data_IF_979093896309
#
_entry.id   IF_979093896309
#
_cell.length_a   1.000
_cell.length_b   1.000
_cell.length_c   1.000
_cell.angle_alpha   90.00
_cell.angle_beta   90.00
_cell.angle_gamma   90.00
#
_symmetry.space_group_name_H-M   'P 1'
#
loop_
_entity.id
_entity.type
_entity.pdbx_description
1 polymer ?
#
# COMPACT_ATOMS: atom_id res chain seq x y z
N UNK A 1 -21.66 -5.49 17.36
CA UNK A 1 -20.64 -5.22 18.60
C UNK A 1 -21.73 -3.81 19.14
N UNK A 2 -22.76 -3.67 19.60
CA UNK A 2 -23.24 -2.60 20.65
C UNK A 2 -22.71 -2.65 21.50
N UNK A 3 -21.91 -1.45 21.61
CA UNK A 3 -21.61 -0.92 23.21
C UNK A 3 -20.17 -1.16 23.34
N UNK A 4 -18.90 -1.41 22.54
CA UNK A 4 -17.67 -1.26 22.97
C UNK A 4 -16.88 -0.04 22.81
N UNK A 5 -16.41 0.76 23.12
CA UNK A 5 -15.95 1.90 22.81
C UNK A 5 -14.11 1.49 21.93
N UNK A 6 -14.35 2.09 20.51
CA UNK A 6 -13.58 2.12 19.68
C UNK A 6 -12.80 3.31 19.65
N UNK A 7 -11.67 3.24 19.00
CA UNK A 7 -10.45 3.91 18.40
C UNK A 7 -10.32 4.09 17.05
N UNK A 8 -10.52 4.95 16.00
CA UNK A 8 -10.07 4.93 14.40
C UNK A 8 -9.27 6.52 14.58
N UNK A 9 -8.14 5.89 14.01
CA UNK A 9 -6.98 6.73 13.65
C UNK A 9 -7.27 7.52 12.27
N UNK A 10 -8.35 8.18 12.13
CA UNK A 10 -7.96 8.81 10.65
C UNK A 10 -6.31 9.26 10.16
N UNK A 11 -6.75 9.16 8.70
CA UNK A 11 -5.14 9.68 8.02
C UNK A 11 -5.10 10.93 8.35
N UNK A 12 -3.94 11.29 7.65
CA UNK A 12 -3.96 12.61 7.80
C UNK A 12 -3.62 13.40 6.67
N UNK A 13 -4.37 12.88 5.36
CA UNK A 13 -5.03 13.13 4.11
C UNK A 13 -6.13 14.06 4.70
N UNK A 14 -5.97 15.33 4.46
CA UNK A 14 -6.58 16.33 4.44
C UNK A 14 -7.90 16.50 3.02
N UNK A 15 -7.35 16.00 2.00
CA UNK A 15 -8.28 16.28 0.90
C UNK A 15 -8.08 15.15 -0.24
N UNK A 16 -9.37 14.35 -0.88
CA UNK A 16 -8.72 13.35 -1.65
C UNK A 16 -9.85 14.35 -2.92
N UNK A 17 -9.08 14.58 -4.15
CA UNK A 17 -9.34 15.19 -5.69
C UNK A 17 -9.47 13.79 -6.18
N UNK A 18 -11.04 13.63 -6.71
CA UNK A 18 -11.21 12.35 -7.52
C UNK A 18 -11.86 12.40 -8.39
N UNK A 19 -11.23 11.71 -9.95
CA UNK A 19 -12.17 11.83 -11.03
C UNK A 19 -10.77 11.90 -12.30
N UNK A 20 -11.58 11.48 -13.45
CA UNK A 20 -10.83 12.22 -15.22
C UNK A 20 -10.52 13.21 -14.79
N UNK A 21 -9.07 13.94 -14.82
CA UNK A 21 -8.78 14.99 -14.88
C UNK A 21 -8.50 15.76 -13.48
N UNK A 22 -8.06 15.41 -12.36
CA UNK A 22 -8.16 15.54 -11.24
C UNK A 22 -6.70 16.13 -10.99
N UNK A 23 -5.62 15.73 -11.53
CA UNK A 23 -4.30 16.28 -11.77
C UNK A 23 -4.22 18.42 -12.65
N UNK A 24 -5.44 18.51 -12.94
CA UNK A 24 -6.17 19.79 -13.06
C UNK A 24 -5.68 20.66 -12.19
N UNK A 25 -6.21 20.04 -10.91
CA UNK A 25 -6.36 20.88 -9.88
C UNK A 25 -5.06 20.88 -8.96
N UNK A 26 -4.06 20.52 -9.39
CA UNK A 26 -2.53 20.16 -8.88
C UNK A 26 -1.86 22.18 -8.14
N UNK A 27 -2.31 23.18 -9.26
CA UNK A 27 -1.82 24.23 -8.94
C UNK A 27 -2.17 24.69 -7.98
N UNK A 28 -3.39 24.23 -7.98
CA UNK A 28 -4.40 24.96 -6.86
C UNK A 28 -4.59 24.39 -5.27
N UNK A 29 -4.10 23.31 -5.89
CA UNK A 29 -3.64 22.24 -4.52
C UNK A 29 -2.33 22.66 -3.54
N UNK A 30 -0.83 23.40 -4.46
CA UNK A 30 -0.02 23.74 -3.65
C UNK A 30 -0.64 25.13 -3.22
N UNK A 31 -1.27 25.91 -3.93
CA UNK A 31 -1.35 27.46 -3.47
C UNK A 31 -2.09 27.42 -2.09
N UNK A 32 -3.01 26.23 -2.43
CA UNK A 32 -3.85 25.88 -1.19
C UNK A 32 -2.99 25.39 0.35
N UNK A 33 -1.77 24.64 0.06
CA UNK A 33 -0.40 24.31 0.96
C UNK A 33 0.41 25.81 1.13
N UNK A 34 0.65 26.44 0.62
CA UNK A 34 1.03 27.60 0.73
C UNK A 34 2.39 27.63 0.01
N UNK A 35 2.51 26.96 -1.08
CA UNK A 35 3.84 26.22 -1.55
C UNK A 35 3.27 27.21 -2.89
N UNK A 36 5.22 27.54 -3.12
CA UNK A 36 5.12 27.86 -4.78
C UNK A 36 6.37 27.46 -5.45
N UNK A 37 6.82 26.44 -5.21
CA UNK A 37 8.08 26.02 -5.71
C UNK A 37 8.05 24.15 -5.03
N UNK A 38 7.55 23.58 -6.12
CA UNK A 38 7.58 22.45 -6.28
C UNK A 38 8.56 21.68 -6.80
N UNK A 39 8.68 20.45 -5.89
CA UNK A 39 9.73 19.12 -6.81
C UNK A 39 9.05 18.14 -6.67
N UNK A 40 8.93 17.93 -8.17
CA UNK A 40 8.35 16.53 -8.40
C UNK A 40 8.97 15.14 -8.58
N UNK A 41 8.65 14.56 -7.41
CA UNK A 41 9.40 12.97 -7.66
C UNK A 41 8.57 11.69 -8.18
N UNK A 42 9.39 11.26 -9.13
CA UNK A 42 8.84 10.27 -10.01
C UNK A 42 9.81 9.45 -10.42
N UNK A 43 9.78 8.32 -11.03
CA UNK A 43 10.71 6.92 -10.86
C UNK A 43 10.83 7.69 -13.04
N UNK A 44 11.69 6.98 -13.44
CA UNK A 44 12.15 6.92 -14.72
C UNK A 44 11.21 6.27 -15.89
N UNK A 45 10.40 5.41 -15.52
CA UNK A 45 9.60 4.71 -16.42
C UNK A 45 8.23 5.21 -16.37
N UNK A 46 7.77 6.14 -15.05
CA UNK A 46 6.53 7.15 -15.21
C UNK A 46 6.92 8.69 -16.03
N UNK A 47 8.27 9.06 -15.45
CA UNK A 47 9.07 10.35 -16.47
C UNK A 47 8.34 10.19 -18.47
N UNK A 48 8.82 8.91 -18.66
CA UNK A 48 8.68 8.74 -19.91
C UNK A 48 7.02 8.79 -20.52
N UNK A 49 6.46 9.02 -19.72
CA UNK A 49 4.77 8.96 -19.68
C UNK A 49 4.33 10.22 -20.48
N UNK A 50 3.38 10.08 -20.62
CA UNK A 50 2.20 11.82 -20.99
C UNK A 50 2.56 12.35 -19.56
N UNK A 51 1.93 12.01 -18.75
CA UNK A 51 2.16 12.11 -17.34
C UNK A 51 2.81 13.17 -16.86
N UNK A 52 4.19 13.22 -16.87
CA UNK A 52 5.05 13.93 -16.26
C UNK A 52 5.00 15.42 -17.14
N UNK A 53 4.70 15.42 -18.42
CA UNK A 53 4.51 16.38 -19.24
C UNK A 53 3.09 17.40 -18.60
N UNK A 54 2.00 16.37 -18.24
CA UNK A 54 0.74 16.68 -17.86
C UNK A 54 1.22 17.46 -16.32
N UNK A 55 2.00 17.09 -15.66
CA UNK A 55 1.65 17.72 -14.11
C UNK A 55 2.62 18.92 -14.07
N UNK A 56 3.70 18.84 -14.75
CA UNK A 56 4.76 19.92 -15.38
C UNK A 56 4.12 21.50 -15.74
N UNK A 57 2.92 20.62 -16.45
CA UNK A 57 2.40 21.89 -17.38
C UNK A 57 1.14 22.42 -16.38
N UNK A 58 0.29 21.57 -15.46
CA UNK A 58 -0.50 21.66 -14.35
C UNK A 58 0.59 22.44 -13.09
N UNK A 59 1.29 22.88 -13.39
CA UNK A 59 1.98 23.10 -12.44
C UNK A 59 2.76 24.78 -12.62
N UNK A 60 2.43 24.78 -14.30
CA UNK A 60 3.43 26.35 -14.64
C UNK A 60 4.31 26.60 -13.96
N UNK A 61 4.68 27.88 -13.50
CA UNK A 61 5.68 28.31 -13.16
C UNK A 61 6.07 27.62 -11.61
N UNK A 62 5.51 27.32 -11.00
CA UNK A 62 5.65 26.49 -9.86
C UNK A 62 6.30 25.09 -9.71
N UNK A 63 6.76 24.53 -11.01
CA UNK A 63 7.72 23.55 -11.14
C UNK A 63 8.99 23.64 -11.16
N UNK A 64 9.32 23.95 -10.01
CA UNK A 64 10.49 24.07 -9.57
C UNK A 64 12.10 23.27 -10.06
N UNK A 65 11.55 22.00 -9.86
CA UNK A 65 12.47 21.16 -10.26
C UNK A 65 11.84 19.42 -10.41
N UNK A 66 12.41 19.04 -11.09
CA UNK A 66 12.01 17.05 -11.34
C UNK A 66 13.53 16.19 -10.67
N UNK A 67 12.84 15.09 -10.04
CA UNK A 67 13.39 14.50 -9.86
C UNK A 67 13.03 13.34 -10.13
N UNK A 68 13.52 12.67 -11.33
CA UNK A 68 12.82 11.67 -12.41
C UNK A 68 13.62 10.29 -12.00
N UNK A 69 14.31 9.92 -10.66
CA UNK A 69 15.28 8.90 -10.80
C UNK A 69 15.01 7.87 -9.63
N UNK A 70 13.70 8.05 -9.09
CA UNK A 70 13.09 7.42 -7.95
C UNK A 70 13.40 6.03 -8.29
N UNK A 71 13.90 4.73 -7.65
CA UNK A 71 14.20 3.91 -7.97
C UNK A 71 13.58 2.40 -7.09
N UNK A 72 12.98 1.64 -7.38
CA UNK A 72 11.65 0.44 -6.01
C UNK A 72 12.77 0.19 -4.56
N UNK A 73 11.95 0.33 -3.68
CA UNK A 73 11.97 0.09 -2.73
C UNK A 73 12.77 1.54 -1.75
N UNK A 74 12.85 2.81 -2.42
CA UNK A 74 13.21 3.75 -1.81
C UNK A 74 15.03 3.98 -1.43
N UNK A 75 16.05 3.52 -2.32
CA UNK A 75 17.03 3.58 -1.24
C UNK A 75 17.47 4.34 -1.00
N UNK A 76 18.22 4.79 0.04
CA UNK A 76 18.91 6.25 1.00
C UNK A 76 19.20 6.88 0.23
N UNK A 77 20.46 6.24 -0.88
CA UNK A 77 20.82 7.00 -1.81
C UNK A 77 20.11 7.67 -2.74
N UNK A 78 19.32 7.41 -3.66
CA UNK A 78 17.96 7.94 -3.98
C UNK A 78 17.32 9.00 -3.47
N UNK A 79 17.15 8.72 -2.05
CA UNK A 79 16.44 9.97 -1.37
C UNK A 79 17.80 11.13 -1.24
N UNK A 80 19.09 10.69 -0.59
CA UNK A 80 19.57 11.80 -0.57
C UNK A 80 19.82 12.48 -1.60
N UNK A 81 20.32 11.70 -3.33
CA UNK A 81 20.50 13.44 -4.15
C UNK A 81 18.62 13.75 -4.49
N UNK A 82 17.87 13.07 -4.32
CA UNK A 82 16.43 13.94 -4.52
C UNK A 82 16.36 15.07 -3.19
N UNK A 83 16.82 15.05 -2.32
CA UNK A 83 17.08 15.90 -0.99
C UNK A 83 18.48 16.71 -1.41
N UNK A 84 19.69 16.72 -2.83
CA UNK A 84 20.32 17.72 -3.29
C UNK A 84 19.70 18.30 -3.86
N UNK A 85 18.85 18.03 -5.06
CA UNK A 85 17.89 18.65 -6.12
C UNK A 85 17.08 19.38 -5.45
N UNK A 86 16.32 19.20 -4.25
CA UNK A 86 15.22 19.65 -3.56
C UNK A 86 16.01 21.12 -3.07
N UNK A 87 17.35 20.85 -1.95
CA UNK A 87 17.75 22.20 -1.73
C UNK A 87 18.11 23.10 -2.57
N UNK A 88 19.03 22.54 -3.98
CA UNK A 88 18.82 23.46 -5.02
C UNK A 88 18.29 24.11 -5.84
N UNK A 89 16.94 23.46 -5.46
CA UNK A 89 15.54 24.42 -5.99
C UNK A 89 14.86 25.25 -5.00
N UNK A 90 15.78 25.57 -3.74
CA UNK A 90 14.93 25.36 -2.68
C UNK A 90 13.12 25.50 -2.72
N UNK A 91 12.98 24.25 -2.75
CA UNK A 91 11.38 23.74 -3.17
C UNK A 91 10.68 24.21 -1.15
N UNK A 92 10.01 24.06 -1.28
CA UNK A 92 8.43 24.21 -0.53
C UNK A 92 7.48 23.10 -0.25
N UNK A 93 7.09 22.63 -1.29
CA UNK A 93 6.23 21.39 -1.66
C UNK A 93 6.84 19.78 -2.51
N UNK A 94 6.31 19.21 -1.72
CA UNK A 94 6.84 17.76 -2.68
C UNK A 94 5.14 17.36 -3.54
N UNK A 95 5.80 16.99 -4.62
CA UNK A 95 4.73 16.43 -5.65
C UNK A 95 5.32 15.14 -6.06
N UNK A 96 4.98 13.59 -5.20
CA UNK A 96 4.70 12.23 -5.82
C UNK A 96 3.92 12.12 -6.73
N UNK A 97 4.57 11.55 -8.11
CA UNK A 97 3.68 11.09 -9.14
C UNK A 97 4.18 9.39 -9.62
N UNK A 98 3.85 8.43 -9.16
CA UNK A 98 3.72 7.26 -9.31
C UNK A 98 3.40 6.35 -8.15
N UNK A 99 3.90 4.97 -8.06
CA UNK A 99 3.17 3.99 -7.35
C UNK A 99 3.61 4.26 -5.61
N UNK A 100 4.04 3.51 -4.59
CA UNK A 100 4.49 3.44 -3.60
C UNK A 100 6.04 3.58 -2.92
N UNK A 101 6.76 3.57 -4.05
CA UNK A 101 8.59 3.60 -4.36
C UNK A 101 8.48 5.20 -4.22
N UNK A 102 7.53 5.82 -5.43
CA UNK A 102 7.58 7.58 -5.33
C UNK A 102 6.95 8.13 -4.30
N UNK A 103 6.02 7.44 -3.62
CA UNK A 103 5.18 8.18 -2.20
C UNK A 103 6.36 8.32 -0.89
N UNK A 104 7.27 6.93 -1.39
CA UNK A 104 7.71 6.63 -0.40
C UNK A 104 9.41 7.47 -0.31
N UNK A 105 10.09 7.77 -1.50
CA UNK A 105 10.89 8.89 -1.58
C UNK A 105 10.65 9.94 -1.46
N UNK A 106 9.32 10.57 -1.39
CA UNK A 106 9.28 11.69 -1.19
C UNK A 106 9.21 12.12 0.45
N UNK A 107 8.34 11.04 0.75
CA UNK A 107 8.27 11.10 2.77
C UNK A 107 9.51 10.83 2.99
N UNK A 108 10.57 10.16 2.36
CA UNK A 108 11.95 10.09 2.41
C UNK A 108 12.78 10.99 2.78
N UNK A 109 12.74 12.05 1.38
CA UNK A 109 12.99 13.44 1.11
C UNK A 109 12.59 15.10 2.38
N UNK A 110 10.97 14.49 2.94
CA UNK A 110 10.48 15.55 3.83
C UNK A 110 11.36 14.86 4.91
N UNK A 111 11.65 13.80 5.42
CA UNK A 111 11.98 13.23 6.53
C UNK A 111 13.37 13.79 6.76
N UNK A 112 14.34 14.26 5.72
CA UNK A 112 15.77 14.09 5.60
C UNK A 112 16.20 15.65 5.51
N UNK A 113 15.04 16.49 5.15
CA UNK A 113 15.11 17.56 4.56
C UNK A 113 15.21 18.20 5.99
N UNK A 114 13.71 17.93 6.92
CA UNK A 114 13.75 18.94 8.20
C UNK A 114 14.68 18.08 9.46
N UNK A 115 14.86 16.43 9.63
CA UNK A 115 15.67 16.42 10.86
C UNK A 115 17.01 16.30 10.32
N UNK A 116 17.45 16.32 9.17
CA UNK A 116 18.80 15.86 9.04
C UNK A 116 19.49 14.62 9.43
N UNK A 117 21.16 14.20 9.22
CA UNK A 117 21.49 13.19 9.54
C UNK A 117 21.28 12.10 8.94
N UNK A 118 21.75 10.77 9.07
CA UNK A 118 21.51 9.09 8.52
C UNK A 118 19.71 8.81 8.88
N UNK A 119 18.88 8.85 7.99
CA UNK A 119 17.83 8.12 7.93
C UNK A 119 17.61 6.46 8.82
N UNK A 120 18.28 5.61 9.00
CA UNK A 120 18.19 5.12 9.81
C UNK A 120 18.31 5.30 11.52
N UNK A 121 18.71 6.09 12.38
CA UNK A 121 18.91 6.67 13.40
C UNK A 121 17.04 6.93 13.52
N UNK A 122 16.13 7.23 12.34
CA UNK A 122 15.16 7.18 12.91
C UNK A 122 13.87 5.88 12.62
N UNK A 123 14.28 5.01 12.26
CA UNK A 123 14.34 3.73 11.92
C UNK A 123 13.19 2.99 13.00
N UNK A 124 12.08 2.90 12.90
CA UNK A 124 10.96 2.13 13.95
C UNK A 124 11.90 0.69 14.35
N UNK A 125 11.76 0.47 15.58
CA UNK A 125 12.33 -0.34 16.38
C UNK A 125 11.22 -1.08 16.74
N UNK A 126 11.60 -2.95 16.83
CA UNK A 126 10.71 -3.63 17.23
C UNK A 126 11.24 -4.94 17.95
N UNK A 127 10.60 -4.81 19.25
CA UNK A 127 11.00 -5.81 19.80
C UNK A 127 10.20 -6.84 20.45
N UNK A 128 9.90 -7.71 20.37
CA UNK A 128 8.59 -9.07 20.43
C UNK A 128 8.90 -8.98 22.04
N UNK A 129 7.58 -9.32 22.49
CA UNK A 129 6.26 -9.89 21.69
C UNK A 129 5.46 -8.34 21.55
N UNK A 130 5.47 -7.50 21.58
CA UNK A 130 4.62 -6.34 21.36
C UNK A 130 5.12 -4.82 21.61
N UNK A 131 6.38 -4.47 21.82
CA UNK A 131 7.25 -3.36 22.07
C UNK A 131 7.11 -3.07 21.19
N UNK A 132 7.24 -1.35 20.40
CA UNK A 132 7.04 -1.05 19.16
C UNK A 132 7.83 0.53 19.63
N UNK A 133 8.98 1.08 19.04
CA UNK A 133 9.55 2.20 19.58
C UNK A 133 9.46 3.17 18.50
N UNK A 134 9.15 4.49 18.07
CA UNK A 134 8.96 5.29 16.88
C UNK A 134 9.70 6.27 17.59
N UNK A 135 10.64 6.46 16.94
CA UNK A 135 11.77 7.63 16.97
C UNK A 135 10.89 8.79 17.24
N UNK A 136 11.36 10.10 17.43
CA UNK A 136 10.97 11.23 17.53
C UNK A 136 11.26 11.60 16.40
N UNK A 137 10.64 12.48 15.27
CA UNK A 137 10.92 13.87 14.74
C UNK A 137 10.19 15.07 14.71
N UNK A 138 10.96 15.94 15.49
CA UNK A 138 10.06 16.96 15.84
C UNK A 138 10.05 18.62 15.15
N UNK A 139 10.94 18.38 14.07
CA UNK A 139 10.97 19.14 13.14
C UNK A 139 9.83 19.48 12.47
N UNK A 140 8.95 20.60 11.69
CA UNK A 140 7.92 20.79 10.50
C UNK A 140 8.48 20.26 9.10
N UNK A 141 7.53 19.31 8.73
CA UNK A 141 8.22 18.64 7.13
C UNK A 141 6.78 19.00 6.01
N UNK A 142 7.59 19.45 4.90
CA UNK A 142 7.09 20.40 3.53
C UNK A 142 5.91 19.73 3.49
N UNK A 143 4.59 19.93 2.89
CA UNK A 143 3.83 19.63 2.89
C UNK A 143 4.20 18.59 1.55
N UNK A 144 3.49 17.65 1.36
CA UNK A 144 2.95 16.70 0.37
C UNK A 144 1.91 16.66 -0.38
N UNK A 145 1.91 16.57 -1.53
CA UNK A 145 0.38 16.15 -2.55
C UNK A 145 1.06 14.99 -3.36
N UNK A 146 0.47 13.54 -3.09
CA UNK A 146 0.67 12.43 -3.83
C UNK A 146 -0.62 12.10 -5.36
N UNK A 147 0.00 11.95 -6.49
CA UNK A 147 -0.76 10.93 -7.63
C UNK A 147 -0.36 9.58 -7.52
N UNK A 148 -1.71 9.00 -7.35
CA UNK A 148 -0.78 7.55 -7.22
C UNK A 148 -1.00 7.10 -8.58
N UNK A 149 0.01 6.43 -9.45
CA UNK A 149 -0.80 5.64 -10.34
C UNK A 149 -0.46 3.91 -10.11
N UNK A 150 -0.39 3.45 -8.88
CA UNK A 150 -0.88 2.09 -8.59
C UNK A 150 -2.00 2.48 -7.76
N UNK A 151 -2.01 0.55 -7.09
CA UNK A 151 -3.27 0.92 -6.18
C UNK A 151 -2.76 0.24 -4.76
N UNK A 152 -1.70 0.76 -4.44
CA UNK A 152 -0.93 0.55 -3.24
C UNK A 152 -1.31 1.10 -2.07
N UNK A 153 -1.77 2.29 -1.90
CA UNK A 153 -2.17 2.91 -0.57
C UNK A 153 -1.19 3.27 0.10
N UNK A 154 -0.47 3.65 -0.15
CA UNK A 154 0.92 4.13 0.61
C UNK A 154 0.98 5.75 1.04
N UNK A 155 0.21 6.45 -0.14
CA UNK A 155 -0.06 7.67 -0.10
C UNK A 155 -1.59 8.09 1.06
N UNK A 156 -1.68 6.99 2.07
CA UNK A 156 -2.52 7.28 3.03
C UNK A 156 -2.16 6.57 4.27
N UNK A 157 -0.81 6.19 4.30
CA UNK A 157 -0.16 5.57 5.28
C UNK A 157 1.22 6.68 5.68
N UNK A 158 1.25 7.04 7.29
CA UNK A 158 2.70 7.73 7.33
C UNK A 158 4.05 7.31 7.28
N UNK A 159 4.23 6.12 7.29
CA UNK A 159 5.00 5.70 7.26
C UNK A 159 6.08 5.50 5.88
N UNK A 160 7.19 5.04 6.06
CA UNK A 160 8.14 5.24 4.53
C UNK A 160 8.70 3.62 4.99
N UNK A 161 8.93 3.09 3.64
CA UNK A 161 10.00 1.56 4.24
C UNK A 161 11.21 2.17 3.18
N UNK A 162 12.35 2.16 3.62
CA UNK A 162 13.50 2.42 3.01
C UNK A 162 14.44 1.48 3.08
N UNK A 163 15.35 1.34 2.41
CA UNK A 163 16.39 0.66 2.29
C UNK A 163 17.60 1.00 1.56
N UNK A 164 18.42 0.20 3.02
CA UNK A 164 19.86 0.89 2.73
C UNK A 164 20.76 -0.82 3.00
N UNK A 165 21.64 -0.49 1.77
CA UNK A 165 22.05 -1.87 1.33
C UNK A 165 21.14 -3.26 1.05
N UNK A 166 21.26 -4.35 2.27
CA UNK A 166 20.42 -4.98 1.83
C UNK A 166 19.59 -5.17 3.03
N UNK A 167 19.72 -4.06 3.71
CA UNK A 167 18.22 -3.78 5.03
C UNK A 167 17.16 -2.89 4.86
N UNK A 168 16.01 -3.20 4.87
CA UNK A 168 14.94 -2.61 5.09
C UNK A 168 14.74 -2.39 6.46
N UNK A 169 13.95 -1.07 6.51
CA UNK A 169 13.68 -0.28 7.96
C UNK A 169 12.59 0.69 7.58
N UNK A 170 11.81 0.70 8.44
CA UNK A 170 10.70 1.91 8.08
C UNK A 170 10.69 3.08 9.39
N UNK A 171 10.48 4.07 8.78
CA UNK A 171 10.60 5.61 9.40
C UNK A 171 9.28 5.76 9.36
N UNK A 172 8.60 6.56 10.21
CA UNK A 172 7.63 6.33 10.89
C UNK A 172 7.03 7.90 11.43
N UNK A 173 6.43 8.59 11.16
CA UNK A 173 5.82 10.21 11.64
C UNK A 173 4.49 10.31 11.15
N UNK A 174 3.39 11.29 12.21
CA UNK A 174 2.36 11.41 11.04
C UNK A 174 2.49 12.85 10.27
N UNK A 175 3.38 13.25 10.08
CA UNK A 175 3.36 14.64 9.38
C UNK A 175 4.52 14.31 7.79
N UNK A 176 4.55 13.09 7.50
CA UNK A 176 4.81 12.58 6.45
C UNK A 176 3.52 12.28 5.31
N UNK A 177 2.96 12.27 6.15
CA UNK A 177 1.65 11.65 5.36
C UNK A 177 0.98 12.53 4.81
N UNK A 178 0.70 12.73 2.96
CA UNK A 178 0.62 13.43 2.25
C UNK A 178 -0.61 14.20 2.75
N UNK A 179 -0.52 15.37 2.06
CA UNK A 179 -1.69 16.40 2.93
C UNK A 179 -2.75 16.33 1.91
N UNK A 180 -2.70 16.17 0.80
CA UNK A 180 -3.92 15.90 -0.47
C UNK A 180 -3.31 14.84 -1.16
N UNK A 181 -4.14 13.72 -2.01
CA UNK A 181 -4.03 13.23 -3.09
C UNK A 181 -5.00 13.23 -3.98
N UNK A 182 -4.27 13.00 -5.47
CA UNK A 182 -5.31 13.41 -6.59
C UNK A 182 -5.42 11.97 -7.09
N UNK A 183 -6.60 11.35 -7.26
CA UNK A 183 -7.11 10.32 -8.01
C UNK A 183 -7.20 10.09 -9.44
N UNK A 184 -6.36 10.01 -10.23
CA UNK A 184 -7.00 10.44 -11.97
C UNK A 184 -6.56 9.52 -12.39
N UNK A 185 -7.93 8.56 -13.22
CA UNK A 185 -7.44 7.69 -13.50
C UNK A 185 -6.56 7.24 -14.50
N UNK A 186 -6.23 8.61 -15.52
CA UNK A 186 -5.19 8.55 -16.78
C UNK A 186 -4.39 8.39 -16.03
N UNK A 187 -3.87 8.90 -15.02
CA UNK A 187 -2.89 8.44 -14.08
C UNK A 187 -2.36 7.13 -13.94
N UNK A 188 -3.67 6.42 -13.59
CA UNK A 188 -3.06 5.08 -12.93
C UNK A 188 -3.30 4.11 -14.63
N UNK A 189 -3.78 5.23 -15.45
CA UNK A 189 -3.79 3.68 -16.82
C UNK A 189 -2.55 4.27 -17.54
N UNK A 190 -1.12 4.95 -16.91
CA UNK A 190 -0.02 4.54 -17.23
C UNK A 190 0.66 3.54 -16.74
N UNK A 191 0.05 2.88 -15.76
CA UNK A 191 0.78 1.46 -14.85
C UNK A 191 0.63 0.78 -16.16
N UNK A 192 1.91 -0.38 -16.03
CA UNK A 192 1.88 -2.00 -16.29
C UNK A 192 0.65 -2.33 -16.17
N UNK A 193 0.02 -3.29 -17.25
CA UNK A 193 -1.18 -3.90 -16.46
C UNK A 193 -1.32 -4.78 -15.10
N UNK A 194 -0.08 -5.43 -15.31
CA UNK A 194 0.44 -6.47 -14.20
C UNK A 194 0.84 -5.90 -13.01
N UNK A 195 1.34 -4.58 -12.97
CA UNK A 195 1.43 -4.03 -11.77
C UNK A 195 0.53 -2.94 -11.53
N UNK A 196 -0.62 -2.61 -12.14
CA UNK A 196 -1.88 -2.66 -11.79
C UNK A 196 -2.99 -3.65 -10.88
N UNK A 197 -2.94 -5.37 -11.72
CA UNK A 197 -3.24 -6.39 -10.92
C UNK A 197 -3.11 -6.49 -9.47
N UNK A 198 -1.59 -6.49 -9.72
CA UNK A 198 -0.68 -7.02 -8.65
C UNK A 198 -0.90 -6.13 -7.46
N UNK A 199 -0.82 -4.71 -7.85
CA UNK A 199 -1.19 -3.60 -6.76
C UNK A 199 -3.28 -3.53 -6.37
N UNK A 200 -3.72 -3.67 -6.98
CA UNK A 200 -5.23 -3.90 -6.68
C UNK A 200 -5.41 -5.04 -5.90
N UNK A 201 -4.39 -6.15 -6.11
CA UNK A 201 -4.63 -7.41 -4.61
C UNK A 201 -3.97 -6.75 -4.12
N UNK A 202 -3.24 -6.13 -3.72
CA UNK A 202 -2.45 -5.66 -2.47
C UNK A 202 -3.67 -4.55 -1.65
N UNK A 203 -4.23 -3.96 -2.28
CA UNK A 203 -5.19 -3.24 -1.78
C UNK A 203 -6.56 -4.28 -1.20
N UNK A 204 -6.76 -5.03 -2.04
CA UNK A 204 -7.87 -6.40 -1.56
C UNK A 204 -7.40 -7.21 -0.22
N UNK A 205 -6.24 -6.96 -0.30
CA UNK A 205 -5.26 -7.76 0.97
C UNK A 205 -5.65 -6.73 2.40
N UNK A 206 -5.39 -5.49 1.94
CA UNK A 206 -5.71 -4.59 3.24
C UNK A 206 -7.30 -4.85 3.68
N UNK A 207 -8.09 -4.81 2.65
CA UNK A 207 -9.57 -5.04 2.73
C UNK A 207 -9.72 -6.02 3.41
N UNK A 208 -9.42 -7.50 3.22
CA UNK A 208 -9.85 -8.46 3.63
C UNK A 208 -9.48 -8.55 5.27
N UNK A 209 -7.64 -7.94 5.57
CA UNK A 209 -7.12 -7.96 6.35
C UNK A 209 -7.85 -7.22 8.00
N UNK A 210 -8.23 -6.33 7.23
CA UNK A 210 -8.83 -4.90 8.16
C UNK A 210 -10.26 -5.49 8.50
N UNK A 211 -10.98 -6.59 7.75
CA UNK A 211 -12.34 -6.89 8.28
C UNK A 211 -12.42 -8.10 9.08
N UNK A 212 -10.96 -8.74 9.02
CA UNK A 212 -10.92 -9.88 9.37
C UNK A 212 -9.85 -9.37 11.20
N UNK A 213 -9.30 -8.60 11.17
CA UNK A 213 -8.59 -7.86 12.19
C UNK A 213 -9.12 -8.05 13.29
N UNK A 214 -8.02 -8.20 14.37
CA UNK A 214 -9.09 -8.43 16.03
C UNK A 214 -8.59 -6.72 16.40
N UNK A 215 -8.66 -6.17 15.70
CA UNK A 215 -8.52 -4.89 16.01
C UNK A 215 -9.52 -3.58 15.07
N UNK A 216 -10.54 -5.02 14.43
CA UNK A 216 -11.42 -4.33 13.38
C UNK A 216 -12.58 -3.62 14.22
N UNK A 217 -13.18 -2.30 13.30
CA UNK A 217 -13.88 -1.42 13.82
C UNK A 217 -14.70 -1.01 12.99
N UNK A 218 -16.08 -0.81 13.37
CA UNK A 218 -17.24 -0.01 12.39
C UNK A 218 -16.71 0.55 11.37
N UNK A 219 -15.72 1.92 11.43
CA UNK A 219 -15.62 2.42 10.24
C UNK A 219 -14.27 1.51 9.44
N UNK A 220 -13.50 0.85 10.01
CA UNK A 220 -12.77 -0.16 9.00
C UNK A 220 -13.48 -0.80 8.18
N UNK A 221 -14.65 -1.73 8.79
CA UNK A 221 -15.10 -2.59 7.94
C UNK A 221 -15.97 -1.79 7.31
N UNK A 222 -16.14 -0.86 6.91
CA UNK A 222 -17.48 -0.25 6.53
C UNK A 222 -16.67 0.55 5.22
N UNK A 223 -15.26 0.58 5.35
CA UNK A 223 -14.12 1.05 4.00
C UNK A 223 -14.05 0.04 3.55
N UNK A 224 -13.22 -1.11 4.05
CA UNK A 224 -12.92 -2.10 3.38
C UNK A 224 -13.93 -3.74 3.06
N UNK A 225 -14.99 -3.22 3.48
CA UNK A 225 -16.29 -3.96 2.38
C UNK A 225 -16.60 -3.34 1.27
N UNK A 226 -16.50 -2.34 1.22
CA UNK A 226 -16.81 -1.51 0.20
C UNK A 226 -15.91 -1.53 -0.90
N UNK A 227 -14.98 -1.54 -0.35
CA UNK A 227 -13.30 -1.37 -1.03
C UNK A 227 -13.59 -2.84 -1.33
N UNK A 228 -13.42 -4.33 -1.12
CA UNK A 228 -13.98 -5.70 -1.65
C UNK A 228 -14.71 -5.58 -2.95
N UNK A 229 -16.07 -4.94 -2.55
CA UNK A 229 -16.92 -4.63 -3.92
C UNK A 229 -16.47 -4.34 -5.22
N UNK A 230 -15.79 -3.14 -4.45
CA UNK A 230 -15.78 -2.49 -5.80
C UNK A 230 -13.98 -2.94 -6.74
N UNK A 231 -13.02 -3.57 -5.76
CA UNK A 231 -11.86 -4.37 -6.31
C UNK A 231 -12.61 -5.45 -7.10
N UNK A 232 -13.18 -6.18 -6.39
CA UNK A 232 -14.07 -7.23 -6.88
C UNK A 232 -14.67 -7.12 -8.58
N UNK A 233 -14.99 -6.11 -8.46
CA UNK A 233 -16.50 -5.79 -9.53
C UNK A 233 -15.28 -5.11 -10.76
N UNK A 234 -14.35 -3.94 -10.51
CA UNK A 234 -13.97 -3.40 -11.14
C UNK A 234 -12.44 -3.27 -11.65
N UNK A 235 -11.48 -4.30 -11.18
CA UNK A 235 -10.28 -4.39 -10.86
C UNK A 235 -9.83 -5.40 -11.94
N UNK A 236 -10.84 -6.76 -12.66
CA UNK A 236 -10.64 -7.10 -13.83
C UNK A 236 -10.87 -6.55 -14.91
N UNK A 237 -12.07 -5.33 -14.67
CA UNK A 237 -12.46 -4.58 -16.29
C UNK A 237 -11.29 -3.66 -16.48
N UNK A 238 -10.03 -3.21 -15.40
CA UNK A 238 -9.41 -2.54 -15.22
C UNK A 238 -8.10 -2.96 -16.28
N UNK A 239 -7.76 -4.34 -15.57
CA UNK A 239 -6.51 -5.23 -16.07
C UNK A 239 -6.75 -5.35 -17.87
N UNK A 240 -8.40 -5.72 -18.25
CA UNK A 240 -8.38 -6.00 -19.16
C UNK A 240 -8.89 -4.69 -20.25
N UNK A 241 -8.92 -3.84 -19.93
CA UNK A 241 -9.05 -2.71 -20.84
C UNK A 241 -8.43 -1.20 -19.57
N UNK A 242 -7.10 -0.90 -20.24
CA UNK A 242 -6.25 0.13 -19.17
C UNK A 242 -7.02 1.78 -19.89
N UNK A 243 -7.94 1.53 -20.93
CA UNK A 243 -8.54 2.66 -21.22
C UNK A 243 -10.14 3.13 -20.53
N UNK A 244 -10.96 2.08 -19.77
CA UNK A 244 -11.52 2.32 -18.97
C UNK A 244 -11.16 2.65 -17.73
N UNK A 245 -12.21 4.59 -18.19
CA UNK A 245 -11.18 5.28 -16.78
C UNK A 245 -12.35 5.31 -15.93
N UNK A 246 -13.76 4.75 -16.06
CA UNK A 246 -14.99 4.26 -14.50
C UNK A 246 -13.96 3.20 -14.30
N UNK A 247 -13.69 2.14 -15.10
CA UNK A 247 -12.79 1.08 -13.83
C UNK A 247 -11.66 1.58 -12.64
N UNK A 248 -10.73 2.48 -13.78
CA UNK A 248 -10.08 2.52 -13.09
C UNK A 248 -10.30 3.73 -11.73
N UNK A 249 -11.06 4.44 -12.39
CA UNK A 249 -11.68 5.44 -10.80
C UNK A 249 -12.19 4.35 -9.93
N UNK A 250 -12.39 3.56 -10.07
CA UNK A 250 -13.54 2.67 -8.88
C UNK A 250 -12.33 2.21 -8.42
N UNK A 251 -11.45 1.64 -8.57
CA UNK A 251 -10.11 0.89 -8.33
C UNK A 251 -9.29 1.59 -7.59
N UNK A 252 -9.21 3.21 -7.91
CA UNK A 252 -8.44 4.15 -7.60
C UNK A 252 -9.37 4.20 -5.84
N UNK A 253 -10.42 4.44 -6.26
CA UNK A 253 -11.09 4.76 -4.76
C UNK A 253 -11.15 3.47 -3.81
N UNK A 254 -11.20 2.58 -4.58
CA UNK A 254 -11.23 1.06 -3.44
C UNK A 254 -9.94 1.23 -2.87
N UNK A 255 -8.34 1.25 -4.08
CA UNK A 255 -7.12 2.04 -3.00
C UNK A 255 -7.46 2.82 -1.80
N UNK A 256 -8.02 3.67 -2.37
CA UNK A 256 -8.48 4.89 -0.95
C UNK A 256 -8.89 4.16 0.79
N UNK A 257 -10.46 3.96 0.33
CA UNK A 257 -11.00 2.73 0.76
C UNK A 257 -9.66 1.61 2.17
N UNK A 258 -9.46 1.27 1.21
CA UNK A 258 -8.52 0.23 1.55
C UNK A 258 -6.91 0.94 2.25
N UNK A 259 -6.61 1.56 2.33
CA UNK A 259 -6.10 2.32 2.80
C UNK A 259 -6.40 3.38 4.34
N UNK A 260 -7.37 3.66 4.43
CA UNK A 260 -8.42 3.98 4.81
C UNK A 260 -8.83 3.17 6.26
N UNK A 261 -9.31 1.67 5.96
CA UNK A 261 -9.65 1.37 6.48
C UNK A 261 -8.39 0.46 7.71
N UNK A 262 -7.56 0.20 6.31
CA UNK A 262 -6.72 -0.77 7.05
C UNK A 262 -5.46 0.35 8.11
N UNK A 263 -5.46 1.40 8.51
CA UNK A 263 -4.44 2.67 9.43
C UNK A 263 -5.09 1.79 10.79
N UNK A 264 -6.40 1.85 10.91
CA UNK A 264 -6.93 1.77 12.20
C UNK A 264 -6.99 0.03 12.70
N UNK A 265 -7.13 -0.52 11.89
CA UNK A 265 -7.39 -2.17 12.04
C UNK A 265 -5.91 -2.62 11.88
N UNK A 266 -5.24 -2.66 11.24
CA UNK A 266 -3.61 -3.58 11.50
C UNK A 266 -4.52 -4.82 9.79
N UNK A 267 -3.28 -5.53 10.38
CA UNK A 267 -3.08 -6.57 8.59
C UNK A 267 -2.69 -7.59 10.10
N UNK A 268 -3.05 -8.73 9.03
CA UNK A 268 -2.47 -10.11 9.50
C UNK A 268 -1.06 -10.98 9.25
N UNK A 269 -1.21 -12.52 9.34
CA UNK A 269 -0.51 -13.13 8.68
C UNK A 269 -0.35 -12.79 7.12
N UNK A 270 -0.75 -13.09 6.49
CA UNK A 270 -0.51 -12.65 5.02
C UNK A 270 0.47 -11.60 4.67
N UNK A 271 0.16 -10.39 5.95
CA UNK A 271 1.35 -9.70 5.64
C UNK A 271 2.91 -9.94 6.18
N UNK A 272 2.28 -10.51 7.52
CA UNK A 272 3.54 -10.96 7.76
C UNK A 272 4.36 -11.82 7.12
N UNK A 273 3.76 -12.75 6.10
CA UNK A 273 4.44 -13.49 5.09
C UNK A 273 5.39 -12.88 4.21
N UNK A 274 4.43 -11.72 3.48
CA UNK A 274 4.82 -11.15 2.71
C UNK A 274 6.07 -10.08 3.08
N UNK A 275 6.10 -9.43 4.21
CA UNK A 275 7.07 -8.70 4.46
C UNK A 275 8.62 -9.44 4.41
N UNK A 276 8.63 -10.65 5.04
CA UNK A 276 9.91 -11.88 5.22
C UNK A 276 9.86 -12.04 4.03
N UNK A 277 9.40 -12.47 3.21
CA UNK A 277 9.61 -12.76 1.65
C UNK A 277 10.21 -11.84 0.91
N UNK A 278 9.38 -10.99 1.08
CA UNK A 278 9.86 -9.59 0.11
C UNK A 278 11.75 -9.15 1.01
N UNK A 279 11.64 -9.02 2.01
CA UNK A 279 13.14 -8.98 3.07
C UNK A 279 14.29 -9.83 2.75
N UNK A 280 13.52 -10.82 2.28
CA UNK A 280 14.80 -12.08 1.59
C UNK A 280 15.12 -12.09 0.48
N UNK A 281 14.09 -11.80 -0.41
CA UNK A 281 13.88 -12.24 -1.70
C UNK A 281 13.78 -11.17 -2.48
N UNK A 282 14.48 -10.93 -3.67
CA UNK A 282 14.42 -9.69 -4.45
C UNK A 282 13.38 -9.96 -5.68
N UNK A 283 11.37 -10.22 -5.31
CA UNK A 283 10.55 -10.11 -5.91
C UNK A 283 9.70 -9.32 -5.79
N UNK A 284 8.67 -9.00 -6.85
CA UNK A 284 7.95 -7.86 -6.91
C UNK A 284 6.84 -8.18 -5.73
N UNK A 285 6.80 -7.26 -4.90
CA UNK A 285 6.42 -7.25 -3.43
C UNK A 285 4.81 -6.91 -4.06
N UNK A 286 4.49 -6.76 -4.97
CA UNK A 286 2.61 -6.51 -5.16
C UNK A 286 2.66 -7.92 -5.63
N UNK A 287 3.03 -8.94 -6.31
CA UNK A 287 3.12 -9.92 -7.11
C UNK A 287 2.62 -10.74 -5.87
N UNK A 288 4.07 -10.74 -4.34
CA UNK A 288 3.45 -11.65 -3.19
C UNK A 288 2.42 -11.22 -2.88
N UNK A 289 1.99 -10.42 -2.39
CA UNK A 289 0.58 -9.91 -1.84
C UNK A 289 -0.67 -10.70 -2.55
N UNK A 290 -0.59 -10.36 -3.75
CA UNK A 290 -1.61 -11.56 -4.70
C UNK A 290 -1.61 -12.78 -4.50
N UNK A 291 -0.42 -13.50 -4.49
CA UNK A 291 -0.16 -14.59 -4.33
C UNK A 291 -0.66 -15.39 -2.86
N UNK A 292 -0.54 -14.49 -1.98
CA UNK A 292 -0.67 -15.17 -0.69
C UNK A 292 -1.70 -14.83 -0.11
N UNK A 293 -2.32 -14.20 -0.88
CA UNK A 293 -3.81 -13.91 0.23
C UNK A 293 -5.10 -14.98 0.10
N UNK A 294 -5.08 -15.68 -0.93
CA UNK A 294 -6.36 -16.82 -0.86
C UNK A 294 -5.43 -18.05 -0.24
N UNK A 295 -4.30 -17.85 -0.02
CA UNK A 295 -3.88 -19.18 1.10
C UNK A 295 -3.94 -18.42 2.43
N UNK A 296 -3.52 -17.48 2.76
CA UNK A 296 -3.66 -17.13 4.38
C UNK A 296 -4.92 -16.97 4.78
N UNK A 297 -6.28 -16.83 3.84
CA UNK A 297 -7.58 -16.47 4.01
C UNK A 297 -8.00 -18.23 4.16
N UNK A 298 -7.65 -19.01 3.21
CA UNK A 298 -8.05 -20.43 3.58
C UNK A 298 -7.28 -20.59 5.14
N UNK A 299 -6.29 -20.64 5.47
CA UNK A 299 -5.48 -20.81 6.84
C UNK A 299 -6.58 -20.41 7.68
N UNK A 300 -7.26 -19.12 8.29
CA UNK A 300 -7.92 -18.10 8.97
C UNK A 300 -9.46 -18.70 8.83
N UNK A 301 -9.71 -19.38 8.06
CA UNK A 301 -11.16 -19.84 7.47
C UNK A 301 -12.20 -20.30 8.66
N UNK A 302 -11.57 -20.77 9.43
CA UNK A 302 -12.03 -21.50 10.83
C UNK A 302 -12.53 -20.38 12.08
N UNK A 303 -11.56 -19.19 11.90
CA UNK A 303 -11.58 -18.20 12.99
C UNK A 303 -12.24 -16.99 12.09
N UNK A 304 -12.53 -17.36 10.69
CA UNK A 304 -13.04 -15.73 10.32
C UNK A 304 -14.67 -16.16 9.38
N UNK A 305 -15.26 -17.02 9.51
CA UNK A 305 -16.65 -17.43 8.84
C UNK A 305 -17.55 -16.17 9.09
N UNK A 306 -17.57 -15.64 10.07
CA UNK A 306 -18.88 -14.39 9.76
C UNK A 306 -18.27 -13.18 9.04
N UNK A 307 -16.64 -12.47 9.25
CA UNK A 307 -15.71 -12.11 8.10
C UNK A 307 -16.23 -12.12 6.85
N UNK A 308 -15.65 -13.25 6.36
CA UNK A 308 -15.98 -13.90 5.27
C UNK A 308 -17.61 -13.75 4.86
N UNK A 309 -18.66 -14.14 5.58
CA UNK A 309 -19.80 -13.85 4.86
C UNK A 309 -20.26 -12.62 4.94
N UNK A 310 -19.53 -11.35 5.45
CA UNK A 310 -20.07 -9.97 5.01
C UNK A 310 -19.19 -9.73 3.82
N UNK A 311 -18.43 -10.30 3.88
CA UNK A 311 -17.54 -9.88 2.12
C UNK A 311 -18.01 -10.36 1.43
N UNK A 312 -18.52 -11.89 1.08
CA UNK A 312 -19.03 -12.71 0.39
C UNK A 312 -20.23 -11.54 0.08
N UNK A 313 -21.22 -11.32 0.67
CA UNK A 313 -22.56 -10.06 0.20
C UNK A 313 -21.96 -8.97 -0.63
N UNK A 314 -20.49 -8.48 0.02
CA UNK A 314 -19.90 -7.10 -1.36
C UNK A 314 -19.61 -7.43 -2.92
N UNK A 315 -19.57 -9.52 -2.70
CA UNK A 315 -18.97 -9.71 -4.41
C UNK A 315 -20.02 -10.79 -4.31
N UNK A 316 -21.13 -10.90 -4.31
CA UNK A 316 -22.82 -11.51 -4.35
C UNK A 316 -22.58 -13.01 -4.60
N UNK A 317 -21.60 -13.51 -3.28
CA UNK A 317 -21.09 -15.33 -3.55
C UNK A 317 -22.54 -15.47 -2.66
N UNK A 318 -23.26 -16.56 -3.03
CA UNK A 318 -24.28 -17.06 -2.76
C UNK A 318 -24.21 -18.81 -1.87
N UNK A 319 -24.33 -19.54 -0.68
CA UNK A 319 -24.45 -20.80 -0.64
C UNK A 319 -25.33 -20.72 0.09
N UNK A 320 -25.75 -22.42 0.53
CA UNK A 320 -26.53 -23.19 1.65
C UNK A 320 -26.56 -22.35 3.01
N UNK A 321 -25.29 -22.10 3.36
CA UNK A 321 -25.17 -21.57 4.87
C UNK A 321 -23.70 -21.22 4.82
N UNK A 322 -23.50 -20.45 5.99
CA UNK A 322 -22.30 -19.35 6.56
C UNK A 322 -21.12 -19.90 5.59
N UNK A 323 -21.20 -21.57 6.25
CA UNK A 323 -19.53 -22.05 6.62
C UNK A 323 -19.47 -22.22 4.38
N UNK A 324 -20.21 -22.55 4.18
CA UNK A 324 -19.88 -22.73 2.32
C UNK A 324 -19.38 -21.19 1.85
N UNK A 325 -20.62 -20.34 2.10
CA UNK A 325 -20.50 -18.91 1.57
C UNK A 325 -18.98 -18.31 2.11
N UNK A 326 -18.30 -18.72 3.35
CA UNK A 326 -17.38 -18.40 3.96
C UNK A 326 -16.52 -19.02 3.29
N UNK A 327 -16.10 -20.34 2.75
CA UNK A 327 -15.42 -20.90 2.16
C UNK A 327 -15.10 -20.76 0.34
N UNK A 328 -15.87 -20.14 -0.25
CA UNK A 328 -16.59 -19.80 -0.99
C UNK A 328 -14.97 -18.41 -1.47
N UNK A 329 -15.06 -17.62 -0.65
CA UNK A 329 -14.29 -16.40 -0.84
C UNK A 329 -12.82 -16.62 -0.94
N UNK A 330 -12.39 -17.50 -0.30
CA UNK A 330 -11.04 -17.42 -0.89
C UNK A 330 -10.79 -18.05 -2.08
N UNK A 331 -11.38 -19.19 -2.56
CA UNK A 331 -11.87 -19.53 -4.03
C UNK A 331 -12.41 -18.49 -5.00
N UNK A 332 -12.87 -17.69 -4.98
CA UNK A 332 -12.90 -16.37 -5.34
C UNK A 332 -12.24 -15.21 -5.61
N UNK A 333 -11.09 -15.12 -4.69
CA UNK A 333 -9.83 -14.57 -5.01
C UNK A 333 -8.60 -14.80 -5.66
N UNK A 334 -8.90 -16.38 -4.91
CA UNK A 334 -7.70 -17.34 -6.07
C UNK A 334 -8.10 -17.14 -7.71
N UNK A 335 -9.46 -17.17 -7.94
CA UNK A 335 -9.79 -17.32 -9.34
C UNK A 335 -9.68 -15.91 -10.09
N UNK A 336 -9.55 -14.86 -8.70
CA UNK A 336 -8.92 -13.70 -9.69
C UNK A 336 -7.65 -13.41 -9.67
N UNK A 337 -6.95 -13.99 -9.00
CA UNK A 337 -5.54 -13.83 -9.49
C UNK A 337 -4.92 -14.87 -10.72
N UNK A 338 -5.35 -15.85 -10.54
CA UNK A 338 -5.98 -17.24 -12.20
C UNK A 338 -6.06 -16.02 -13.33
N UNK A 339 -7.12 -15.00 -13.14
CA UNK A 339 -8.08 -15.01 -14.70
C UNK A 339 -6.89 -13.34 -15.11
N UNK A 340 -6.32 -12.75 -13.91
CA UNK A 340 -5.67 -11.64 -14.57
C UNK A 340 -4.52 -11.87 -14.52
N UNK A 341 -3.64 -13.40 -15.04
CA UNK A 341 -2.59 -13.76 -15.28
C UNK A 341 -1.57 -13.69 -13.79
N UNK A 342 -1.94 -13.73 -12.48
CA UNK A 342 -1.14 -13.28 -11.66
C UNK A 342 -0.51 -14.58 -11.03
N UNK A 343 0.54 -14.41 -10.33
CA UNK A 343 1.15 -15.87 -10.04
C UNK A 343 0.48 -16.63 -9.13
N UNK A 344 0.47 -17.79 -9.00
CA UNK A 344 -0.13 -18.52 -8.05
C UNK A 344 0.44 -20.04 -6.82
N UNK A 345 2.02 -19.52 -7.09
CA UNK A 345 2.37 -20.64 -6.61
C UNK A 345 3.83 -19.75 -6.47
N UNK A 346 4.54 -19.89 -4.99
CA UNK A 346 5.59 -18.90 -4.95
C UNK A 346 6.90 -19.58 -5.73
N UNK A 347 7.00 -20.60 -6.17
CA UNK A 347 8.12 -21.39 -6.61
C UNK A 347 7.88 -20.30 -8.42
N UNK A 348 6.79 -20.14 -9.12
CA UNK A 348 7.35 -18.86 -9.90
C UNK A 348 7.59 -17.64 -10.45
N UNK A 349 7.53 -17.32 -8.87
CA UNK A 349 8.32 -16.13 -8.34
C UNK A 349 9.80 -16.25 -7.91
N UNK A 350 10.08 -17.64 -7.83
CA UNK A 350 11.41 -18.33 -7.75
C UNK A 350 11.98 -17.87 -6.01
N UNK A 351 11.30 -18.46 -5.29
CA UNK A 351 11.48 -18.31 -3.64
C UNK A 351 11.59 -19.77 -3.93
N UNK A 352 12.96 -20.21 -3.42
CA UNK A 352 12.99 -21.27 -2.69
C UNK A 352 12.77 -22.51 -1.74
N UNK A 353 12.26 -23.55 -2.04
CA UNK A 353 11.89 -24.48 -0.91
C UNK A 353 12.47 -24.74 0.59
N UNK A 354 13.94 -24.67 0.66
CA UNK A 354 14.77 -24.74 1.61
C UNK A 354 14.68 -23.42 2.26
N UNK A 355 14.02 -22.32 1.79
CA UNK A 355 14.25 -21.12 2.33
C UNK A 355 12.86 -20.83 3.00
N UNK A 356 12.31 -21.92 2.65
CA UNK A 356 10.51 -21.76 3.22
C UNK A 356 11.07 -21.60 5.19
N UNK A 357 11.29 -21.88 5.66
CA UNK A 357 11.39 -22.23 7.19
C UNK A 357 12.51 -21.05 7.79
N UNK A 358 12.70 -20.41 7.37
CA UNK A 358 13.55 -18.67 7.68
C UNK A 358 12.76 -17.65 7.08
N UNK A 359 11.92 -17.72 6.31
CA UNK A 359 10.82 -16.91 6.17
C UNK A 359 9.53 -17.31 6.73
N UNK A 360 9.12 -18.57 7.53
CA UNK A 360 8.07 -18.68 8.66
C UNK A 360 8.85 -18.01 10.14
N UNK A 361 9.97 -18.17 10.05
CA UNK A 361 10.98 -17.49 11.32
C UNK A 361 10.55 -15.94 11.53
N UNK A 362 10.96 -15.34 10.05
CA UNK A 362 10.80 -13.84 10.18
C UNK A 362 9.69 -13.25 10.14
N UNK A 363 8.52 -14.24 9.34
CA UNK A 363 6.89 -13.58 9.89
C UNK A 363 6.31 -13.68 11.42
N UNK A 364 6.66 -15.25 11.88
CA UNK A 364 6.31 -14.46 13.25
C UNK A 364 6.71 -14.26 13.48
N UNK A 365 7.94 -13.08 13.70
CA UNK A 365 8.53 -12.02 14.54
C UNK A 365 8.00 -10.34 13.63
N UNK A 366 7.23 -10.76 12.73
CA UNK A 366 6.76 -9.50 12.17
C UNK A 366 5.17 -8.96 13.16
N UNK A 367 5.54 -7.66 12.92
CA UNK A 367 4.45 -7.09 14.31
C UNK A 367 2.92 -7.45 13.34
N UNK A 368 2.59 -7.57 12.19
CA UNK A 368 1.32 -7.72 11.76
C UNK A 368 1.00 -9.00 12.01
N UNK A 369 1.40 -9.81 12.53
CA UNK A 369 1.12 -10.98 13.29
C UNK A 369 -0.21 -11.36 14.45
N UNK A 370 0.19 -9.78 14.96
CA UNK A 370 -0.53 -10.33 16.75
C UNK A 370 -1.76 -9.56 16.04
N UNK A 371 -1.93 -9.28 15.63
CA UNK A 371 -4.20 -8.53 14.97
C UNK A 371 -4.81 -9.61 13.84
N UNK A 372 -3.81 -11.23 13.93
CA UNK A 372 -4.71 -11.81 13.02
C UNK A 372 -6.01 -13.09 13.85
N UNK A 373 -6.71 -13.03 13.40
CA UNK A 373 -7.81 -13.47 14.29
C UNK A 373 -7.69 -15.00 14.62
N UNK A 374 -7.03 -15.46 13.88
CA UNK A 374 -6.32 -17.40 14.37
C UNK A 374 -4.96 -17.23 15.12
N UNK A 375 -4.69 -17.02 16.48
CA UNK A 375 -3.55 -16.75 16.91
C UNK A 375 -2.62 -17.65 16.18
N UNK A 376 -1.64 -16.84 15.67
CA UNK A 376 0.10 -17.47 15.28
C UNK A 376 0.65 -17.93 16.32
N UNK A 377 1.35 -18.74 17.06
CA UNK A 377 2.06 -19.43 17.86
C UNK A 377 3.58 -19.48 17.79
N UNK A 378 3.73 -20.03 16.51
CA UNK A 378 5.00 -20.66 15.83
C UNK A 378 5.43 -20.75 14.64
N UNK A 379 6.27 -21.05 14.08
CA UNK A 379 6.33 -21.10 12.81
C UNK A 379 6.15 -22.02 11.66
N UNK A 380 6.27 -23.42 12.51
CA UNK A 380 4.94 -23.93 12.18
C UNK A 380 3.78 -23.90 11.20
N UNK A 381 3.26 -22.64 11.95
CA UNK A 381 1.73 -22.67 11.53
C UNK A 381 2.14 -21.69 10.18
N UNK A 382 2.94 -20.71 10.62
CA UNK A 382 3.41 -19.85 8.91
C UNK A 382 3.45 -21.00 8.04
N UNK A 383 4.38 -22.49 8.29
CA UNK A 383 4.87 -23.31 7.20
C UNK A 383 3.33 -23.76 6.18
N UNK A 384 2.84 -23.81 7.49
CA UNK A 384 1.73 -24.47 6.64
C UNK A 384 0.87 -23.80 5.67
N UNK A 385 0.78 -22.19 5.76
CA UNK A 385 0.72 -21.29 4.46
C UNK A 385 1.57 -21.29 3.51
N UNK A 386 2.76 -21.43 3.90
CA UNK A 386 3.38 -21.27 2.81
C UNK A 386 4.11 -22.70 2.06
N UNK A 387 3.88 -24.01 2.68
CA UNK A 387 3.96 -25.16 2.14
C UNK A 387 2.58 -25.07 0.79
N UNK A 388 1.10 -24.58 1.33
CA UNK A 388 -0.19 -24.61 0.72
C UNK A 388 0.16 -24.04 -0.75
N UNK A 389 0.64 -22.61 -0.79
CA UNK A 389 1.36 -21.79 -1.55
C UNK A 389 2.90 -22.00 -2.56
N UNK A 390 3.61 -22.93 -2.09
CA UNK A 390 4.99 -23.39 -2.86
C UNK A 390 4.41 -24.48 -3.95
#
# INVERSE_FOLDING_TARGET
MAGSTFVFHNPRVERIVSGPGAIGKLAEEVERLGGKRALVVTSPSVAKTFLLGRITSALGAKAAAIFAQVRPHSPTDSIEKAVEVARGAQIDVLVSVGGGSAIDTAKGVAALLAEGGPLPRFGVRYSPPNRKEVPLMPAPKLPHIAIPTTLSGGEYSYSVGITEGDKKFIVADPKLAPRTVLLDAEAAATAPTRLLAASGMNALAHCVEAVYSTETQPLSEAYCLKGIGLLARYLPRAVQNSRDLEALSQVQMAACLSGMGVYSAWTGIHHAIVHAIGGRYKVPHAEIHALMLPYAMRWNLDATVQAYARMAREIAIAGANEEEIAAAVPEHVFAMNRRMGLPLKLRELGVPHDGLGRVAADALADYSIHTNPKPVRSAAQVMEVLEAAW
#
